data_IF_585551317727
#
_entry.id   IF_585551317727
#
_cell.length_a   1.000
_cell.length_b   1.000
_cell.length_c   1.000
_cell.angle_alpha   90.00
_cell.angle_beta   90.00
_cell.angle_gamma   90.00
#
_symmetry.space_group_name_H-M   'P 1'
#
loop_
_entity.id
_entity.type
_entity.pdbx_description
1 polymer ?
#
# COMPACT_ATOMS: atom_id res chain seq x y z
N UNK A 1 -17.22 -8.41 40.18
CA UNK A 1 -18.09 -9.19 39.34
C UNK A 1 -17.51 -8.93 38.70
N UNK A 2 -16.52 -10.59 37.74
CA UNK A 2 -16.25 -10.36 36.65
C UNK A 2 -17.09 -10.57 35.23
N UNK A 3 -17.76 -10.04 34.64
CA UNK A 3 -18.14 -10.41 33.49
C UNK A 3 -16.87 -10.81 32.50
N UNK A 4 -17.50 -12.33 32.10
CA UNK A 4 -17.01 -12.93 31.48
C UNK A 4 -17.81 -12.87 30.19
N UNK A 5 -17.53 -11.80 29.14
CA UNK A 5 -18.06 -12.00 28.16
C UNK A 5 -17.49 -13.22 26.93
N UNK A 6 -18.16 -14.27 26.56
CA UNK A 6 -17.50 -15.36 25.92
C UNK A 6 -17.78 -14.41 24.55
N UNK A 7 -17.20 -14.36 23.90
CA UNK A 7 -16.66 -14.14 22.48
C UNK A 7 -17.09 -15.08 21.98
N UNK A 8 -17.82 -15.17 20.78
CA UNK A 8 -17.93 -16.23 19.88
C UNK A 8 -16.73 -16.90 19.25
N UNK A 9 -16.65 -17.98 19.50
CA UNK A 9 -15.47 -17.89 18.62
C UNK A 9 -15.81 -17.51 17.42
N UNK A 10 -14.66 -16.87 16.80
CA UNK A 10 -14.25 -16.62 15.59
C UNK A 10 -14.33 -17.60 14.56
N UNK A 11 -15.24 -18.29 14.21
CA UNK A 11 -14.39 -18.86 12.46
C UNK A 11 -14.62 -18.83 11.75
N UNK A 12 -12.90 -18.57 11.64
CA UNK A 12 -12.27 -17.96 10.45
C UNK A 12 -12.86 -18.70 9.59
N UNK A 13 -13.13 -17.40 8.46
CA UNK A 13 -13.98 -18.35 7.19
C UNK A 13 -12.85 -18.77 6.31
N UNK A 14 -13.23 -20.12 5.86
CA UNK A 14 -12.15 -20.70 5.22
C UNK A 14 -12.18 -19.93 3.88
N UNK A 15 -11.41 -18.52 3.53
CA UNK A 15 -11.25 -18.52 2.05
C UNK A 15 -10.85 -19.84 1.35
N UNK A 16 -11.55 -19.88 0.39
CA UNK A 16 -11.06 -20.71 -0.76
C UNK A 16 -9.55 -21.06 -0.91
N UNK A 17 -8.84 -22.15 -0.98
CA UNK A 17 -7.21 -22.44 -1.14
C UNK A 17 -6.84 -21.55 -2.03
N UNK A 18 -7.71 -20.70 -3.19
CA UNK A 18 -7.02 -19.96 -4.00
C UNK A 18 -5.97 -18.59 -3.68
N UNK A 19 -5.31 -18.97 -2.77
CA UNK A 19 -4.04 -18.16 -2.62
C UNK A 19 -3.91 -17.38 -3.77
N UNK A 20 -4.27 -15.78 -3.07
CA UNK A 20 -4.29 -14.39 -4.17
C UNK A 20 -2.33 -15.06 -3.86
N UNK A 21 -2.24 -15.33 -5.53
CA UNK A 21 -0.89 -15.68 -5.59
C UNK A 21 -0.26 -14.49 -6.30
N UNK A 22 -0.01 -13.68 -5.49
CA UNK A 22 0.75 -12.62 -5.20
C UNK A 22 2.40 -12.96 -5.84
N UNK A 23 2.81 -14.23 -5.87
CA UNK A 23 3.95 -14.60 -6.74
C UNK A 23 3.55 -14.86 -7.85
N UNK A 24 2.46 -14.99 -8.53
CA UNK A 24 2.41 -14.66 -10.08
C UNK A 24 2.12 -13.59 -10.50
N UNK A 25 1.88 -12.37 -9.49
CA UNK A 25 1.34 -11.10 -10.13
C UNK A 25 3.05 -10.20 -9.83
N UNK A 26 3.72 -10.92 -9.18
CA UNK A 26 5.13 -10.55 -9.18
C UNK A 26 6.08 -11.05 -10.36
N UNK A 27 5.84 -12.17 -10.89
CA UNK A 27 6.79 -12.65 -11.89
C UNK A 27 6.13 -12.20 -12.98
N UNK A 28 4.83 -11.86 -13.37
CA UNK A 28 4.32 -11.77 -14.45
C UNK A 28 4.41 -9.89 -14.86
N UNK A 29 4.36 -9.22 -13.38
CA UNK A 29 4.87 -7.52 -13.68
C UNK A 29 6.18 -7.46 -13.33
N UNK A 30 7.09 -8.49 -12.80
CA UNK A 30 8.42 -7.78 -13.20
C UNK A 30 8.51 -7.14 -11.39
N UNK A 31 7.16 -6.88 -10.63
CA UNK A 31 7.29 -5.83 -9.83
C UNK A 31 7.03 -6.42 -8.75
N UNK A 32 7.64 -6.24 -7.57
CA UNK A 32 6.80 -6.79 -6.06
C UNK A 32 5.74 -5.56 -5.42
N UNK A 33 4.86 -6.06 -4.54
CA UNK A 33 3.95 -5.14 -3.83
C UNK A 33 4.49 -4.24 -3.31
N UNK A 34 5.79 -4.22 -2.30
CA UNK A 34 5.62 -3.11 -1.77
C UNK A 34 6.65 -1.99 -2.83
N UNK A 35 7.04 -2.39 -3.98
CA UNK A 35 7.71 -1.21 -5.32
C UNK A 35 6.63 -0.72 -6.00
N UNK A 36 5.64 -1.64 -6.23
CA UNK A 36 4.11 -1.23 -6.82
C UNK A 36 3.75 -0.45 -5.87
N UNK A 37 3.25 -0.58 -4.39
CA UNK A 37 3.05 0.58 -3.17
C UNK A 37 3.72 2.06 -3.57
N UNK A 38 4.84 1.93 -3.29
CA UNK A 38 5.58 3.32 -3.33
C UNK A 38 5.72 3.83 -4.74
N UNK A 39 5.64 3.36 -5.98
CA UNK A 39 5.37 4.05 -7.03
C UNK A 39 3.92 4.50 -7.48
N UNK A 40 3.03 3.67 -7.04
CA UNK A 40 1.67 4.23 -6.93
C UNK A 40 1.43 5.56 -5.69
N UNK A 41 2.11 5.20 -4.52
CA UNK A 41 2.16 6.55 -3.75
C UNK A 41 2.71 8.05 -4.44
N UNK A 42 3.74 8.21 -4.51
CA UNK A 42 4.66 8.71 -5.33
C UNK A 42 3.64 9.59 -6.77
N UNK A 43 3.53 8.65 -7.28
CA UNK A 43 2.12 9.00 -8.81
C UNK A 43 1.07 9.96 -8.24
N UNK A 44 0.85 9.50 -7.15
CA UNK A 44 -0.73 10.08 -6.30
C UNK A 44 0.08 11.25 -5.64
N UNK A 45 0.61 11.72 -5.73
CA UNK A 45 1.99 12.60 -4.66
C UNK A 45 2.32 13.60 -5.60
N UNK A 46 1.66 13.95 -6.57
CA UNK A 46 2.00 14.55 -7.87
C UNK A 46 3.50 14.85 -8.66
N UNK A 47 3.58 13.38 -8.39
CA UNK A 47 4.81 12.80 -8.98
C UNK A 47 6.45 13.01 -8.18
N UNK A 48 5.99 13.52 -6.83
CA UNK A 48 6.68 13.67 -6.05
C UNK A 48 6.86 13.46 -4.25
N UNK A 49 7.42 12.82 -4.02
CA UNK A 49 7.12 12.79 -2.16
C UNK A 49 8.27 13.05 -1.21
N UNK A 50 8.09 13.21 -0.02
CA UNK A 50 9.08 12.94 0.93
C UNK A 50 9.32 11.41 1.32
N UNK A 51 10.35 11.33 1.73
CA UNK A 51 11.30 9.89 1.94
C UNK A 51 9.77 9.27 3.55
N UNK A 52 10.29 10.20 4.22
CA UNK A 52 9.53 9.87 5.35
C UNK A 52 7.85 10.03 5.75
N UNK A 53 7.63 10.97 4.24
CA UNK A 53 5.66 10.45 4.05
C UNK A 53 5.51 9.28 3.33
N UNK A 54 6.42 8.71 2.19
CA UNK A 54 6.13 7.94 2.00
C UNK A 54 6.39 6.81 3.29
N UNK A 55 7.52 6.67 4.28
CA UNK A 55 7.53 5.82 4.96
C UNK A 55 6.58 5.88 6.28
N UNK A 56 5.81 6.80 5.90
CA UNK A 56 4.92 6.50 7.11
C UNK A 56 3.33 6.30 6.80
N UNK A 57 3.34 6.80 4.99
CA UNK A 57 2.32 6.08 5.06
C UNK A 57 2.13 4.67 4.61
N UNK A 58 3.00 3.94 4.11
CA UNK A 58 3.02 2.56 3.87
C UNK A 58 3.85 1.71 4.96
N UNK A 59 4.04 2.35 6.41
CA UNK A 59 4.36 1.83 7.43
C UNK A 59 5.90 1.29 7.00
N UNK A 60 6.52 1.11 6.64
CA UNK A 60 7.84 0.97 6.03
C UNK A 60 8.89 1.44 7.32
N UNK A 61 9.74 0.73 7.72
CA UNK A 61 11.21 1.57 8.54
C UNK A 61 11.93 2.21 7.20
N UNK A 62 12.64 3.32 7.84
CA UNK A 62 13.24 4.08 6.81
C UNK A 62 14.55 3.02 6.25
N UNK A 63 15.11 1.70 6.63
CA UNK A 63 15.67 0.94 6.18
C UNK A 63 15.46 0.55 4.64
N UNK A 64 13.79 0.08 5.31
CA UNK A 64 13.17 -1.16 4.57
C UNK A 64 12.91 -0.04 3.26
N UNK A 65 12.71 0.92 3.42
CA UNK A 65 12.28 1.92 2.33
C UNK A 65 13.24 2.47 1.17
N UNK A 66 14.62 3.01 2.13
CA UNK A 66 15.41 3.02 1.15
C UNK A 66 16.40 1.72 0.32
N UNK A 67 16.01 0.86 0.91
CA UNK A 67 16.45 -0.55 -0.13
C UNK A 67 15.24 -0.51 -1.01
N UNK A 68 14.17 -0.29 -0.60
CA UNK A 68 13.29 -0.71 -1.98
C UNK A 68 13.16 0.44 -3.14
N UNK A 69 13.39 1.75 -2.68
CA UNK A 69 13.38 3.06 -3.57
C UNK A 69 15.50 2.57 -4.41
N UNK A 70 16.00 2.32 -3.64
CA UNK A 70 17.70 2.20 -4.18
C UNK A 70 17.45 1.37 -5.72
N UNK A 71 16.48 -0.23 -5.55
CA UNK A 71 16.39 -0.46 -6.19
C UNK A 71 15.02 -0.26 -7.73
N UNK A 72 14.78 0.80 -7.09
CA UNK A 72 13.62 1.69 -8.13
C UNK A 72 14.83 2.30 -8.86
N UNK A 73 15.23 2.94 -8.07
CA UNK A 73 16.39 3.65 -9.18
C UNK A 73 16.99 3.13 -10.13
N UNK A 74 17.61 1.87 -9.31
CA UNK A 74 18.55 1.21 -10.43
C UNK A 74 17.56 0.68 -11.81
N UNK A 75 16.40 0.52 -11.66
CA UNK A 75 15.43 0.57 -12.58
C UNK A 75 14.80 1.67 -13.62
N UNK A 76 15.57 2.63 -12.76
CA UNK A 76 15.05 4.21 -13.63
C UNK A 76 13.81 4.50 -13.63
N UNK A 77 13.37 3.83 -12.37
CA UNK A 77 11.84 4.49 -12.33
C UNK A 77 11.57 5.61 -10.96
N UNK A 78 12.34 5.80 -10.35
CA UNK A 78 12.28 7.18 -9.38
C UNK A 78 13.66 7.48 -9.67
N UNK A 79 13.87 8.59 -8.70
CA UNK A 79 15.31 8.92 -9.00
C UNK A 79 14.80 9.66 -7.27
N UNK A 80 16.18 9.93 -6.63
CA UNK A 80 15.59 10.82 -5.07
C UNK A 80 16.52 12.12 -5.78
N UNK A 81 16.13 13.86 -4.83
CA UNK A 81 16.44 14.61 -4.71
C UNK A 81 16.63 15.22 -3.45
N UNK A 82 17.44 16.45 -3.51
CA UNK A 82 17.18 16.90 -2.41
C UNK A 82 15.70 17.55 -2.14
N UNK A 83 15.33 17.84 -0.89
CA UNK A 83 14.40 18.07 -0.78
C UNK A 83 14.54 20.14 -0.56
N UNK A 84 14.06 20.73 -1.48
CA UNK A 84 14.00 22.26 -1.54
C UNK A 84 13.58 22.93 -0.35
N UNK A 85 13.06 22.49 0.79
CA UNK A 85 12.23 23.13 1.83
C UNK A 85 13.15 22.32 3.39
N UNK A 86 13.83 21.74 2.92
CA UNK A 86 14.37 20.75 4.16
C UNK A 86 15.61 20.61 3.44
N UNK A 87 17.17 21.13 4.25
CA UNK A 87 18.27 20.99 3.66
C UNK A 87 19.35 19.40 3.96
N UNK A 88 18.41 18.62 4.89
CA UNK A 88 18.64 17.59 5.55
C UNK A 88 17.49 16.45 5.01
N UNK A 89 16.37 17.03 4.39
CA UNK A 89 15.68 15.86 3.82
C UNK A 89 15.95 15.33 2.52
N UNK A 90 15.29 14.55 1.91
CA UNK A 90 14.72 13.76 0.74
C UNK A 90 13.50 13.41 0.00
N UNK A 91 13.51 13.99 -1.12
CA UNK A 91 12.60 13.20 -1.74
C UNK A 91 12.84 12.41 -2.55
N UNK A 92 11.79 11.69 -3.14
CA UNK A 92 11.59 10.47 -3.84
C UNK A 92 10.46 11.23 -4.71
N UNK A 93 11.28 11.28 -6.36
CA UNK A 93 10.16 11.34 -7.38
C UNK A 93 10.21 10.77 -8.38
N UNK A 94 9.13 10.22 -9.35
CA UNK A 94 8.95 9.48 -10.11
C UNK A 94 9.08 9.71 -11.69
N UNK A 95 10.07 9.00 -12.27
CA UNK A 95 10.76 9.23 -13.83
C UNK A 95 9.45 8.62 -14.52
N UNK A 96 10.14 9.62 -15.86
CA UNK A 96 8.75 9.39 -17.18
C UNK A 96 8.58 8.49 -17.36
N UNK A 97 9.74 7.01 -17.17
CA UNK A 97 9.62 5.24 -17.44
C UNK A 97 8.91 5.12 -15.99
N UNK A 98 8.91 5.70 -14.96
CA UNK A 98 8.35 5.12 -13.58
C UNK A 98 6.94 5.35 -13.78
N UNK A 99 6.43 6.46 -14.34
CA UNK A 99 5.10 6.80 -15.01
C UNK A 99 4.32 5.88 -15.70
N UNK A 100 5.20 5.79 -17.14
CA UNK A 100 4.58 4.77 -17.82
C UNK A 100 4.74 3.52 -17.33
N UNK A 101 5.82 2.69 -16.83
CA UNK A 101 5.51 1.67 -15.52
C UNK A 101 4.42 1.62 -15.13
N UNK A 102 4.18 2.64 -13.95
CA UNK A 102 2.59 2.43 -13.12
C UNK A 102 2.02 2.64 -13.57
N UNK A 103 1.65 3.04 -15.04
CA UNK A 103 0.10 3.17 -16.09
C UNK A 103 -0.13 1.73 -17.13
N UNK A 104 0.88 0.68 -17.00
CA UNK A 104 0.96 -0.26 -17.41
C UNK A 104 0.52 -1.26 -17.02
N UNK A 105 0.79 -1.32 -15.31
CA UNK A 105 0.41 -1.80 -13.72
C UNK A 105 -0.37 -2.24 -13.65
N UNK A 106 -1.05 -0.58 -13.11
CA UNK A 106 -2.19 -0.18 -12.27
C UNK A 106 -3.44 -0.93 -13.18
N UNK A 107 -3.78 -0.84 -14.21
CA UNK A 107 -5.16 -1.51 -14.72
C UNK A 107 -5.46 -2.77 -14.32
N UNK A 108 -4.28 -3.89 -14.48
CA UNK A 108 -4.25 -4.88 -14.11
C UNK A 108 -4.61 -5.01 -12.32
N UNK A 109 -3.76 -4.28 -12.09
CA UNK A 109 -3.61 -4.98 -10.57
C UNK A 109 -5.21 -4.20 -10.08
N UNK A 110 -5.89 -3.27 -10.35
CA UNK A 110 -7.28 -2.96 -10.33
C UNK A 110 -8.43 -3.63 -10.52
N UNK A 111 -8.30 -4.66 -11.64
CA UNK A 111 -9.08 -5.46 -11.92
C UNK A 111 -8.69 -7.08 -11.61
N UNK A 112 -7.58 -7.00 -11.25
CA UNK A 112 -7.46 -8.18 -10.23
C UNK A 112 -7.83 -7.95 -8.37
N UNK A 113 -7.91 -6.92 -8.14
CA UNK A 113 -8.46 -6.38 -6.55
C UNK A 113 -10.14 -6.26 -6.85
N UNK A 114 -10.57 -5.85 -7.91
CA UNK A 114 -11.89 -5.78 -8.18
C UNK A 114 -12.77 -7.38 -8.08
N UNK A 115 -12.00 -8.34 -9.31
CA UNK A 115 -12.41 -9.01 -9.46
C UNK A 115 -12.80 -10.32 -8.34
N UNK A 116 -11.54 -10.19 -7.13
CA UNK A 116 -10.78 -10.62 -6.19
C UNK A 116 -11.87 -10.66 -4.56
N UNK A 117 -12.05 -9.21 -4.82
CA UNK A 117 -13.08 -8.66 -3.61
C UNK A 117 -14.23 -7.85 -4.00
N UNK A 118 -13.98 -7.24 -5.09
CA UNK A 118 -15.09 -6.08 -4.39
C UNK A 118 -16.46 -6.71 -5.49
N UNK A 119 -16.05 -7.92 -6.73
CA UNK A 119 -17.24 -8.35 -7.72
C UNK A 119 -18.09 -8.91 -6.49
N UNK A 120 -17.55 -9.16 -5.42
CA UNK A 120 -18.54 -10.92 -5.00
C UNK A 120 -18.97 -9.29 -3.73
N UNK A 121 -19.48 -8.28 -3.62
CA UNK A 121 -19.88 -7.40 -2.56
C UNK A 121 -20.50 -7.09 -3.03
N UNK A 122 -21.93 -6.84 -2.76
CA UNK A 122 -23.20 -5.68 -3.26
C UNK A 122 -22.59 -4.01 -2.72
N UNK A 123 -22.75 -3.23 -3.18
CA UNK A 123 -22.67 -1.57 -3.28
C UNK A 123 -23.11 -1.28 -1.85
N UNK A 124 -24.00 -1.85 -0.49
CA UNK A 124 -24.13 -1.70 0.49
C UNK A 124 -22.38 -2.38 1.25
N UNK A 125 -22.10 -3.44 0.90
CA UNK A 125 -21.65 -4.25 1.53
C UNK A 125 -19.99 -3.58 1.61
N UNK A 126 -20.04 -2.76 0.67
CA UNK A 126 -18.85 -2.59 0.12
C UNK A 126 -18.53 -0.85 0.89
N UNK A 127 -19.89 -0.17 1.07
CA UNK A 127 -19.97 0.70 1.88
C UNK A 127 -20.08 0.16 3.83
N UNK A 128 -20.23 -0.62 4.11
CA UNK A 128 -19.92 -1.14 5.04
C UNK A 128 -18.63 -1.82 5.59
N UNK A 129 -18.02 -2.30 4.25
CA UNK A 129 -16.22 -2.36 4.44
C UNK A 129 -15.53 -1.45 4.60
N UNK A 130 -16.15 0.06 3.94
CA UNK A 130 -15.15 1.25 3.97
C UNK A 130 -15.36 1.66 5.48
N UNK A 131 -16.56 1.91 6.36
CA UNK A 131 -16.60 2.53 7.28
C UNK A 131 -16.05 1.56 8.50
N UNK A 132 -15.97 -0.11 8.06
CA UNK A 132 -15.13 -0.89 9.21
C UNK A 132 -13.86 -0.43 9.51
N UNK A 133 -13.20 -0.27 7.98
CA UNK A 133 -11.87 0.27 7.84
C UNK A 133 -11.55 1.37 8.82
N UNK A 134 -12.31 2.58 7.96
CA UNK A 134 -12.17 3.88 8.96
C UNK A 134 -12.28 3.92 10.23
N UNK A 135 -13.40 3.18 10.76
CA UNK A 135 -13.35 2.82 12.18
C UNK A 135 -11.63 2.00 12.59
N UNK A 136 -11.65 1.55 12.21
CA UNK A 136 -10.35 0.62 12.21
C UNK A 136 -9.11 1.48 12.58
N UNK A 137 -8.88 2.46 11.14
CA UNK A 137 -7.85 3.42 11.06
C UNK A 137 -7.82 4.65 11.95
N UNK A 138 -9.07 4.85 12.48
CA UNK A 138 -9.01 6.23 13.58
C UNK A 138 -8.71 5.80 14.70
N UNK A 139 -8.80 4.44 15.23
CA UNK A 139 -8.24 3.42 16.77
C UNK A 139 -7.03 3.66 16.89
N UNK A 140 -6.45 3.15 15.29
CA UNK A 140 -5.04 3.15 15.59
C UNK A 140 -3.92 4.25 15.20
N UNK A 141 -5.11 5.52 14.96
CA UNK A 141 -3.93 6.71 14.97
C UNK A 141 -4.37 7.83 16.71
N UNK A 142 -5.03 6.72 17.09
CA UNK A 142 -5.07 7.50 18.94
C UNK A 142 -4.07 7.14 19.35
N UNK A 143 -3.23 8.26 20.26
CA UNK A 143 -2.09 8.05 20.69
C UNK A 143 -2.32 7.12 21.91
N UNK A 144 -1.68 5.73 22.07
CA UNK A 144 -1.93 4.73 23.35
C UNK A 144 -1.37 5.53 24.16
N UNK A 145 -2.97 5.86 25.55
CA UNK A 145 -2.53 6.65 26.60
C UNK A 145 -1.69 5.41 27.50
N UNK A 146 -0.57 6.66 28.00
CA UNK A 146 0.25 5.66 29.20
C UNK A 146 -0.34 5.93 30.53
#
# INVERSE_FOLDING_TARGET
MAIQQHAPALQRPVLPEQQLDVATLQREAGINRSHFSILQFVSMADGAARMSDVAAALRFSPSRLSHAVGRLERDGWLERRPDPNDGRGQLVAITPVGEQRIHEIAPRHIADVRARLFDHLTDEQVGQLQAICDAILAGLDEPADE
#
